data_IF_861215787344
#
_entry.id   IF_861215787344
#
_cell.length_a   1.000
_cell.length_b   1.000
_cell.length_c   1.000
_cell.angle_alpha   90.00
_cell.angle_beta   90.00
_cell.angle_gamma   90.00
#
_symmetry.space_group_name_H-M   'P 1'
#
loop_
_entity.id
_entity.type
_entity.pdbx_description
1 polymer ?
#
# COMPACT_ATOMS: atom_id res chain seq x y z
N UNK A 1 4.87 19.51 -26.81
CA UNK A 1 4.67 19.94 -25.15
C UNK A 1 3.45 19.20 -24.71
N UNK A 2 3.30 17.71 -24.64
CA UNK A 2 2.46 16.84 -24.34
C UNK A 2 2.47 16.73 -22.79
N UNK A 3 1.03 17.68 -22.05
CA UNK A 3 0.64 17.60 -20.54
C UNK A 3 0.99 16.17 -19.64
N UNK A 4 1.14 16.61 -18.77
CA UNK A 4 1.29 15.84 -17.88
C UNK A 4 -0.02 14.76 -17.40
N UNK A 5 -1.08 14.89 -17.60
CA UNK A 5 -2.16 14.65 -17.45
C UNK A 5 -2.65 12.82 -18.18
N UNK A 6 -1.96 12.78 -19.24
CA UNK A 6 -2.24 11.61 -20.39
C UNK A 6 -1.26 10.41 -19.76
N UNK A 7 -0.30 10.43 -18.70
CA UNK A 7 0.22 9.43 -18.28
C UNK A 7 -0.81 9.02 -16.84
N UNK A 8 -1.66 9.88 -16.59
CA UNK A 8 -2.70 8.67 -15.52
C UNK A 8 -3.66 8.03 -16.06
N UNK A 9 -4.06 8.69 -17.09
CA UNK A 9 -5.08 7.85 -18.00
C UNK A 9 -4.85 6.85 -18.77
N UNK A 10 -3.79 6.30 -19.31
CA UNK A 10 -3.23 5.41 -19.65
C UNK A 10 -3.03 4.22 -18.80
N UNK A 11 -3.18 4.20 -17.41
CA UNK A 11 -3.37 2.59 -16.57
C UNK A 11 -4.78 2.33 -16.23
N UNK A 12 -5.50 2.63 -16.97
CA UNK A 12 -7.14 1.89 -16.90
C UNK A 12 -7.45 1.23 -18.61
N UNK A 13 -7.72 0.16 -17.95
CA UNK A 13 -7.54 -0.74 -19.77
C UNK A 13 -6.65 -1.26 -20.06
N UNK A 14 -5.89 -2.62 -19.56
CA UNK A 14 -5.49 -3.94 -20.45
C UNK A 14 -4.43 -4.24 -19.33
N UNK A 15 -3.55 -3.34 -18.80
CA UNK A 15 -2.77 -4.97 -18.06
C UNK A 15 -3.29 -6.09 -17.36
N UNK A 16 -3.13 -7.40 -17.71
CA UNK A 16 -3.27 -7.85 -16.31
C UNK A 16 -2.57 -7.58 -15.10
N UNK A 17 -4.02 -7.57 -14.33
CA UNK A 17 -3.86 -7.29 -12.67
C UNK A 17 -2.67 -8.55 -12.52
N UNK A 18 -1.82 -7.94 -11.60
CA UNK A 18 -0.46 -8.80 -11.51
C UNK A 18 -0.95 -10.34 -10.70
N UNK A 19 -2.27 -10.37 -10.53
CA UNK A 19 -3.23 -11.82 -9.85
C UNK A 19 -3.03 -12.53 -11.70
N UNK A 20 -3.73 -11.57 -12.75
CA UNK A 20 -3.94 -12.50 -13.79
C UNK A 20 -2.64 -12.59 -14.17
N UNK A 21 -1.36 -12.21 -14.35
CA UNK A 21 -0.19 -12.55 -15.01
C UNK A 21 0.33 -13.90 -14.05
N UNK A 22 0.18 -13.80 -12.65
CA UNK A 22 0.80 -14.98 -11.87
C UNK A 22 -0.22 -15.72 -12.34
N UNK A 23 -1.27 -15.75 -12.46
CA UNK A 23 -2.22 -16.74 -12.79
C UNK A 23 -1.51 -17.28 -14.26
N UNK A 24 -1.14 -16.31 -14.99
CA UNK A 24 -0.84 -16.59 -16.72
C UNK A 24 -0.14 -17.51 -16.34
N UNK A 25 1.17 -17.49 -15.26
CA UNK A 25 2.79 -17.37 -15.53
C UNK A 25 2.47 -18.91 -14.57
N UNK A 26 1.33 -19.24 -13.90
CA UNK A 26 1.00 -20.69 -12.93
C UNK A 26 0.81 -21.67 -14.18
N UNK A 27 -0.27 -21.48 -14.93
CA UNK A 27 -1.29 -21.73 -15.89
C UNK A 27 -0.44 -22.33 -17.37
N UNK A 28 0.33 -21.20 -17.57
CA UNK A 28 1.28 -21.63 -19.07
C UNK A 28 2.57 -22.64 -18.45
N UNK A 29 3.15 -22.63 -17.86
CA UNK A 29 4.78 -23.53 -17.38
C UNK A 29 3.45 -25.14 -17.72
N UNK A 30 3.87 -25.36 -19.01
CA UNK A 30 3.87 -26.70 -19.57
C UNK A 30 2.24 -27.58 -19.87
N UNK A 31 1.79 -26.95 -20.86
CA UNK A 31 0.55 -27.76 -21.48
C UNK A 31 1.63 -28.32 -22.47
N UNK A 32 2.25 -29.44 -21.88
CA UNK A 32 2.19 -30.71 -22.27
C UNK A 32 1.11 -31.39 -22.31
N UNK A 33 0.53 -31.99 -23.96
CA UNK A 33 -0.53 -32.74 -24.35
C UNK A 33 -0.86 -34.22 -23.05
N UNK A 34 -1.57 -34.50 -22.49
CA UNK A 34 -1.99 -35.55 -22.15
C UNK A 34 -2.99 -36.02 -20.87
N UNK A 35 -4.11 -35.94 -20.72
CA UNK A 35 -4.37 -36.84 -19.17
C UNK A 35 -4.12 -36.79 -17.78
N UNK A 36 -2.87 -35.60 -17.67
CA UNK A 36 -2.88 -35.60 -16.22
C UNK A 36 -3.32 -34.46 -15.53
N UNK A 37 -4.12 -35.29 -14.36
CA UNK A 37 -4.26 -34.20 -13.15
C UNK A 37 -2.79 -33.67 -12.34
N UNK A 38 -2.22 -32.39 -12.68
CA UNK A 38 -1.01 -32.37 -12.46
C UNK A 38 -1.26 -31.41 -11.15
N UNK A 39 -1.15 -32.33 -10.02
CA UNK A 39 -0.96 -31.39 -8.60
C UNK A 39 0.08 -30.08 -8.76
N UNK A 40 -0.65 -28.42 -7.87
CA UNK A 40 0.24 -28.05 -7.99
C UNK A 40 2.23 -28.13 -7.36
N UNK A 41 2.93 -27.85 -7.73
CA UNK A 41 4.54 -27.95 -6.68
C UNK A 41 4.23 -27.09 -5.57
N UNK A 42 5.10 -27.77 -5.12
CA UNK A 42 5.59 -26.95 -3.27
C UNK A 42 5.94 -25.89 -3.35
N UNK A 43 6.94 -25.65 -4.13
CA UNK A 43 7.24 -24.46 -4.14
C UNK A 43 6.15 -22.96 -4.85
N UNK A 44 5.51 -23.38 -6.04
CA UNK A 44 4.74 -22.79 -6.47
C UNK A 44 3.31 -22.11 -5.43
N UNK A 45 2.94 -22.97 -4.58
CA UNK A 45 2.26 -23.29 -3.45
C UNK A 45 2.69 -22.22 -1.87
N UNK A 46 4.16 -21.76 -2.10
CA UNK A 46 4.89 -21.12 -1.69
C UNK A 46 4.79 -19.98 -1.90
N UNK A 47 5.41 -19.80 -2.87
CA UNK A 47 5.37 -18.26 -3.62
C UNK A 47 4.18 -17.89 -3.27
N UNK A 48 2.84 -18.20 -3.86
CA UNK A 48 1.65 -17.89 -3.27
C UNK A 48 1.40 -17.56 -2.55
N UNK A 49 1.34 -18.13 -1.14
CA UNK A 49 1.54 -17.98 0.58
C UNK A 49 2.23 -16.57 0.62
N UNK A 50 3.88 -16.66 0.40
CA UNK A 50 4.29 -15.88 0.70
C UNK A 50 3.63 -14.23 0.07
N UNK A 51 3.49 -14.27 -1.31
CA UNK A 51 3.05 -13.23 -2.31
C UNK A 51 1.31 -12.88 -1.44
N UNK A 52 0.51 -13.36 -0.26
CA UNK A 52 -0.52 -13.68 0.24
C UNK A 52 -0.20 -12.84 1.11
N UNK A 53 0.56 -13.16 1.70
CA UNK A 53 1.42 -12.56 3.26
C UNK A 53 1.34 -11.16 3.08
N UNK A 54 2.40 -10.94 2.40
CA UNK A 54 3.03 -9.53 2.07
C UNK A 54 2.09 -8.54 1.56
N UNK A 55 1.26 -9.12 0.48
CA UNK A 55 0.10 -7.96 0.61
C UNK A 55 -1.10 -7.49 2.19
N UNK A 56 -1.20 -8.74 2.69
CA UNK A 56 -1.87 -8.73 4.01
C UNK A 56 -1.49 -7.67 4.64
N UNK A 57 0.17 -7.90 4.87
CA UNK A 57 0.76 -6.73 5.61
C UNK A 57 0.60 -5.08 5.03
N UNK A 58 0.28 -5.29 4.02
CA UNK A 58 0.15 -4.00 3.22
C UNK A 58 -0.60 -2.77 4.04
N UNK A 59 -1.46 -3.09 4.53
CA UNK A 59 -2.30 -1.87 5.18
C UNK A 59 -1.41 -1.79 6.70
N UNK A 60 -0.76 -2.21 7.53
CA UNK A 60 -0.79 -2.43 8.97
C UNK A 60 0.92 -1.17 7.94
N UNK A 61 1.55 -1.20 7.07
CA UNK A 61 2.67 -0.84 6.14
C UNK A 61 2.29 0.73 6.34
N UNK A 62 0.75 0.69 5.46
CA UNK A 62 -0.10 1.99 5.23
C UNK A 62 -0.03 2.98 6.40
N UNK A 63 -0.28 2.43 7.60
CA UNK A 63 -0.95 2.96 8.85
C UNK A 63 0.36 3.23 9.44
N UNK A 64 1.54 2.39 9.60
CA UNK A 64 2.83 2.90 10.12
C UNK A 64 3.39 4.45 9.66
N UNK A 65 3.50 4.42 8.04
CA UNK A 65 3.81 5.47 7.51
C UNK A 65 2.99 6.34 7.71
N UNK A 66 1.23 6.43 7.55
CA UNK A 66 0.59 7.66 8.27
C UNK A 66 0.92 8.00 9.91
N UNK A 67 1.17 7.29 10.52
CA UNK A 67 1.60 7.49 12.16
C UNK A 67 2.80 8.32 12.24
N UNK A 68 3.93 8.19 11.10
CA UNK A 68 4.82 9.10 11.34
C UNK A 68 4.58 10.58 10.71
N UNK A 69 3.76 10.35 9.82
CA UNK A 69 3.54 11.60 8.99
C UNK A 69 3.01 12.50 10.15
N UNK A 70 2.01 12.08 10.64
CA UNK A 70 1.34 12.51 11.88
C UNK A 70 1.59 13.02 12.95
N UNK A 71 2.66 12.41 13.55
CA UNK A 71 3.64 12.73 14.55
C UNK A 71 4.47 13.91 14.03
N UNK A 72 4.63 13.91 12.74
CA UNK A 72 6.07 15.14 12.19
C UNK A 72 5.10 16.13 12.14
N UNK A 73 3.90 16.19 12.07
CA UNK A 73 2.96 17.36 12.20
C UNK A 73 2.56 17.76 13.18
N UNK A 74 2.42 16.97 14.26
CA UNK A 74 2.23 17.42 15.98
C UNK A 74 3.49 18.08 16.23
N UNK A 75 4.44 17.48 15.93
CA UNK A 75 5.97 18.23 16.63
C UNK A 75 6.36 19.69 15.59
N UNK A 76 5.77 19.69 14.35
CA UNK A 76 5.98 21.26 13.61
C UNK A 76 4.61 22.42 14.21
N UNK A 77 3.46 21.61 14.74
CA UNK A 77 2.37 22.23 15.36
C UNK A 77 2.81 23.01 16.79
N UNK A 78 3.68 22.03 17.59
CA UNK A 78 3.95 22.52 18.68
C UNK A 78 5.27 23.63 18.47
N UNK A 79 5.86 23.37 17.60
CA UNK A 79 7.23 24.29 16.98
C UNK A 79 6.69 25.49 16.55
N UNK A 80 5.61 25.32 15.79
CA UNK A 80 4.71 26.29 15.33
C UNK A 80 4.25 27.53 17.02
N UNK A 81 3.48 26.94 17.74
CA UNK A 81 2.91 27.36 18.86
C UNK A 81 3.73 28.32 19.88
N UNK A 82 5.14 27.72 19.80
CA UNK A 82 5.97 28.16 20.81
C UNK A 82 7.10 29.48 20.13
N UNK A 83 6.76 29.58 18.30
CA UNK A 83 7.69 30.64 17.81
C UNK A 83 6.77 31.58 17.86
N UNK A 84 4.96 31.74 18.16
CA UNK A 84 4.54 32.39 18.20
C UNK A 84 4.20 33.34 19.65
N UNK A 85 4.37 31.96 20.79
CA UNK A 85 4.07 32.42 21.71
C UNK A 85 5.29 33.64 21.77
N UNK A 86 7.10 33.20 21.57
CA UNK A 86 8.29 34.29 21.74
C UNK A 86 7.85 35.13 21.08
N UNK A 87 7.24 35.45 19.91
CA UNK A 87 6.85 36.46 18.64
C UNK A 87 6.12 37.64 19.76
N UNK A 88 5.09 36.96 20.61
CA UNK A 88 3.97 37.83 21.40
C UNK A 88 5.26 38.80 22.69
N UNK A 89 5.83 37.85 23.35
CA UNK A 89 6.54 38.29 24.30
C UNK A 89 7.61 39.35 23.58
N UNK A 90 8.24 39.55 22.56
CA UNK A 90 8.68 40.97 21.95
C UNK A 90 8.15 41.75 21.67
N UNK A 91 7.51 43.02 22.43
CA UNK A 91 7.35 44.00 22.37
C UNK A 91 8.32 44.85 21.28
N UNK A 92 7.87 45.29 20.07
CA UNK A 92 8.76 46.20 19.03
C UNK A 92 9.01 45.19 18.23
N UNK A 93 8.14 45.10 16.98
CA UNK A 93 8.13 45.46 15.69
C UNK A 93 9.48 45.55 14.73
N UNK A 94 9.55 44.31 14.08
CA UNK A 94 10.55 43.71 13.17
C UNK A 94 9.97 42.71 12.46
N UNK A 95 9.95 42.43 11.76
CA UNK A 95 10.35 41.02 10.45
C UNK A 95 11.40 40.03 10.73
N UNK A 96 11.27 39.37 12.10
CA UNK A 96 11.93 38.65 13.51
C UNK A 96 12.49 37.38 12.05
N UNK A 97 13.26 36.84 12.63
CA UNK A 97 13.78 35.55 11.70
C UNK A 97 12.62 34.51 12.18
N UNK A 98 12.44 34.73 13.29
CA UNK A 98 11.47 33.70 14.00
C UNK A 98 9.96 34.21 13.35
N UNK A 99 9.26 35.59 13.26
CA UNK A 99 8.09 35.40 12.27
C UNK A 99 8.06 34.57 10.95
N UNK A 100 9.43 34.97 10.31
CA UNK A 100 9.67 34.56 9.09
C UNK A 100 9.35 32.86 9.27
N UNK A 101 10.22 32.20 9.94
CA UNK A 101 10.52 30.75 10.56
C UNK A 101 8.45 30.19 10.97
N UNK A 102 7.93 31.19 11.74
CA UNK A 102 6.70 30.17 11.68
C UNK A 102 5.95 30.75 10.57
N UNK A 103 5.60 31.47 9.43
CA UNK A 103 4.84 31.39 8.15
C UNK A 103 5.21 30.28 7.38
N UNK A 104 6.66 30.23 7.27
CA UNK A 104 7.43 29.07 6.88
C UNK A 104 6.96 27.50 7.55
N UNK A 105 6.65 27.18 9.05
CA UNK A 105 6.46 26.37 9.81
C UNK A 105 4.58 25.94 9.09
N UNK A 106 4.21 27.04 9.11
CA UNK A 106 2.83 27.03 8.88
C UNK A 106 2.41 26.62 7.95
N UNK A 107 3.34 26.75 6.64
CA UNK A 107 3.26 26.71 5.16
C UNK A 107 3.52 24.79 4.99
N UNK A 108 4.31 24.79 5.90
CA UNK A 108 4.69 22.90 5.90
C UNK A 108 3.68 22.32 6.34
N UNK A 109 3.06 22.88 7.72
CA UNK A 109 2.02 22.13 8.30
C UNK A 109 0.88 21.85 7.28
N UNK A 110 0.65 23.11 6.64
CA UNK A 110 -0.83 22.81 5.51
C UNK A 110 -0.09 21.74 4.44
N UNK A 111 1.27 21.62 3.93
CA UNK A 111 1.61 21.17 2.76
C UNK A 111 1.36 19.04 3.75
N UNK A 112 1.88 19.19 4.98
CA UNK A 112 1.61 17.94 5.29
C UNK A 112 0.41 17.36 5.40
N UNK A 113 -0.46 18.22 5.50
CA UNK A 113 -1.91 18.03 6.03
C UNK A 113 -2.73 17.85 4.77
N UNK A 114 -2.29 18.33 3.92
CA UNK A 114 -2.62 17.77 2.33
C UNK A 114 -1.84 16.65 2.14
N UNK A 115 -1.00 16.01 2.39
CA UNK A 115 0.17 15.33 1.98
C UNK A 115 -0.07 13.90 3.03
N UNK A 116 -0.55 14.00 4.02
CA UNK A 116 -1.65 13.03 4.68
C UNK A 116 -2.99 12.56 4.25
N UNK A 117 -3.51 13.39 4.12
CA UNK A 117 -5.01 13.07 3.15
C UNK A 117 -4.98 12.39 1.81
N UNK A 118 -3.74 12.77 0.82
CA UNK A 118 -3.51 12.08 0.31
C UNK A 118 -2.84 10.45 0.29
N UNK A 119 -2.26 10.40 1.28
CA UNK A 119 -1.32 9.48 1.30
C UNK A 119 -2.90 8.56 2.10
N UNK A 120 -3.59 9.15 2.80
CA UNK A 120 -4.21 8.46 3.43
C UNK A 120 -5.46 7.39 2.73
N UNK A 121 -5.91 8.30 1.50
CA UNK A 121 -6.37 7.57 0.54
C UNK A 121 -5.82 6.54 0.05
N UNK A 122 -4.62 7.35 -0.83
CA UNK A 122 -3.68 6.26 -1.57
C UNK A 122 -3.31 5.02 -0.86
N UNK A 123 -3.41 4.51 0.52
CA UNK A 123 -2.47 3.81 1.83
C UNK A 123 -4.55 2.94 1.74
N UNK A 124 -5.39 3.45 1.68
CA UNK A 124 -6.79 3.01 2.05
C UNK A 124 -7.08 1.76 0.74
N UNK A 125 -6.80 2.85 -0.23
CA UNK A 125 -7.09 2.12 -1.75
C UNK A 125 -6.26 1.09 -2.01
N UNK A 126 -5.16 0.82 -1.94
CA UNK A 126 -3.78 -0.23 -1.62
C UNK A 126 -4.30 -0.77 -0.75
N UNK A 127 -4.42 -0.78 0.47
CA UNK A 127 -4.49 -1.93 1.26
C UNK A 127 -5.75 -3.04 1.26
N UNK A 128 -6.96 -2.19 0.76
CA UNK A 128 -7.91 -2.83 0.02
C UNK A 128 -7.74 -3.71 -1.13
N UNK A 129 -7.15 -3.01 -2.03
CA UNK A 129 -6.99 -4.10 -2.69
C UNK A 129 -5.89 -5.01 -2.57
N UNK A 130 -4.72 -4.56 -1.84
CA UNK A 130 -4.10 -5.73 -1.30
C UNK A 130 -4.70 -6.86 -0.71
N UNK A 131 -5.83 -6.10 0.18
CA UNK A 131 -6.56 -7.73 1.23
C UNK A 131 -7.37 -7.84 0.43
N UNK A 132 -7.53 -7.54 -0.49
CA UNK A 132 -9.01 -8.68 -1.37
C UNK A 132 -8.49 -9.65 -2.41
N UNK A 133 -7.13 -8.97 -3.00
CA UNK A 133 -6.49 -10.22 -3.68
C UNK A 133 -4.90 -11.13 -2.89
N UNK A 134 -5.06 -10.88 -1.79
CA UNK A 134 -4.18 -12.00 -0.62
C UNK A 134 -5.38 -12.94 -0.51
N UNK A 135 -6.86 -12.74 -0.09
CA UNK A 135 -7.98 -13.47 0.36
C UNK A 135 -8.45 -14.09 -0.89
N UNK A 136 -8.07 -13.63 -2.45
CA UNK A 136 -8.60 -14.04 -3.23
C UNK A 136 -7.27 -15.65 -4.01
N UNK A 137 -5.82 -15.17 -3.07
CA UNK A 137 -4.66 -16.51 -3.29
C UNK A 137 -4.80 -17.00 -2.04
N UNK A 138 -5.15 -17.00 -0.72
CA UNK A 138 -5.54 -17.62 -0.31
C UNK A 138 -6.69 -18.91 -0.47
N UNK A 139 -7.90 -18.54 -0.72
CA UNK A 139 -8.84 -19.41 -1.10
C UNK A 139 -8.20 -20.18 -2.55
N UNK A 140 -7.80 -19.40 -3.38
CA UNK A 140 -6.94 -20.23 -4.34
C UNK A 140 -6.47 -21.79 -3.70
N UNK A 141 -5.85 -21.19 -2.74
CA UNK A 141 -4.63 -22.42 -2.41
C UNK A 141 -5.38 -23.16 -1.32
N UNK A 142 -6.70 -22.84 -0.89
CA UNK A 142 -7.14 -23.97 0.43
C UNK A 142 -8.20 -24.68 -0.37
N UNK A 143 -9.01 -24.51 -1.95
CA UNK A 143 -9.33 -26.04 -2.37
C UNK A 143 -8.45 -26.74 -2.83
N UNK A 144 -7.03 -26.29 -3.37
CA UNK A 144 -5.92 -27.25 -3.62
C UNK A 144 -5.67 -28.51 -2.36
N UNK A 145 -5.51 -27.69 -0.93
CA UNK A 145 -5.37 -28.09 0.18
C UNK A 145 -6.56 -29.43 0.66
N UNK A 146 -8.05 -28.64 0.48
CA UNK A 146 -8.76 -29.50 0.98
C UNK A 146 -9.16 -30.75 -0.36
N UNK A 147 -8.62 -30.46 -1.30
CA UNK A 147 -9.15 -31.40 -2.11
C UNK A 147 -8.30 -32.36 -2.29
N UNK A 148 -6.76 -32.23 -1.78
CA UNK A 148 -6.06 -33.48 -1.02
C UNK A 148 -6.30 -34.07 -0.15
N UNK A 149 -7.08 -33.45 0.77
CA UNK A 149 -7.33 -34.14 2.26
C UNK A 149 -8.54 -34.99 1.67
N UNK A 150 -9.47 -34.63 1.28
CA UNK A 150 -10.56 -35.50 0.53
C UNK A 150 -10.06 -36.62 -0.27
N UNK A 151 -8.80 -36.92 -0.87
CA UNK A 151 -8.84 -37.75 -1.81
C UNK A 151 -7.90 -38.73 -1.05
N UNK A 152 -6.97 -38.51 0.25
CA UNK A 152 -6.31 -39.20 0.96
C UNK A 152 -7.48 -40.13 2.16
N UNK A 153 -8.67 -39.56 2.34
CA UNK A 153 -9.67 -39.89 3.43
C UNK A 153 -10.43 -41.19 2.11
N UNK A 154 -10.46 -41.04 0.97
CA UNK A 154 -11.48 -41.88 0.41
C UNK A 154 -10.22 -43.29 -0.13
N UNK A 155 -9.04 -42.96 -0.42
CA UNK A 155 -8.48 -44.08 -0.52
C UNK A 155 -7.46 -44.96 1.06
N UNK A 156 -8.18 -44.74 2.02
CA UNK A 156 -8.20 -45.60 3.55
C UNK A 156 -9.24 -45.83 4.21
#
# INVERSE_FOLDING_TARGET
MATRSEAVRRLQFGRPTLFVALLQALCTREASAAANHAAIKKEAANLVCSLSADMAAVGGYAMHRLSELTATKANLEYLFSDMEAANFNKAGGGASLLAKLARKAREEIRKLATTIATKTQEGLLAAAQCSYDSGRLNEFLSVFYQKKLQQQVSTA
#
